data_IF_913654321641
#
_entry.id   IF_913654321641
#
_cell.length_a   1.000
_cell.length_b   1.000
_cell.length_c   1.000
_cell.angle_alpha   90.00
_cell.angle_beta   90.00
_cell.angle_gamma   90.00
#
_symmetry.space_group_name_H-M   'P 1'
#
loop_
_entity.id
_entity.type
_entity.pdbx_description
1 polymer ?
#
# COMPACT_ATOMS: atom_id res chain seq x y z
N UNK A 1 1.34 11.33 -0.44
CA UNK A 1 2.79 10.45 -1.11
C UNK A 1 2.74 9.53 -1.85
N UNK A 2 3.38 9.89 -3.30
CA UNK A 2 3.50 8.76 -4.44
C UNK A 2 4.80 7.90 -4.12
N UNK A 3 4.23 6.75 -4.30
CA UNK A 3 5.20 5.40 -4.03
C UNK A 3 5.22 4.77 -5.72
N UNK A 4 6.55 4.34 -6.48
CA UNK A 4 6.37 3.61 -7.44
C UNK A 4 7.67 2.95 -7.12
N UNK A 5 7.50 1.38 -7.36
CA UNK A 5 8.69 0.81 -8.07
C UNK A 5 8.58 -0.79 -8.80
N UNK A 6 9.63 -0.80 -9.57
CA UNK A 6 9.46 -1.57 -10.52
C UNK A 6 9.77 -2.97 -10.26
N UNK A 7 9.68 -3.51 -8.54
CA UNK A 7 9.82 -4.76 -8.10
C UNK A 7 8.87 -4.53 -7.00
N UNK A 8 9.01 -5.46 -6.14
CA UNK A 8 7.62 -5.58 -5.29
C UNK A 8 7.93 -4.58 -4.07
N UNK A 9 6.77 -4.42 -3.46
CA UNK A 9 6.72 -3.60 -2.23
C UNK A 9 6.41 -4.17 -1.03
N UNK A 10 7.14 -3.69 0.78
CA UNK A 10 6.59 -3.79 1.49
C UNK A 10 6.26 -2.93 2.67
N UNK A 11 5.15 -2.57 2.53
CA UNK A 11 5.16 -0.82 3.20
C UNK A 11 4.43 -1.90 4.95
N UNK A 12 5.63 -0.97 5.36
CA UNK A 12 5.29 -0.93 7.23
C UNK A 12 5.45 0.11 7.49
N UNK A 13 4.54 0.74 7.55
CA UNK A 13 4.10 1.95 8.44
C UNK A 13 3.27 2.05 9.57
N UNK A 14 3.60 2.70 10.66
CA UNK A 14 3.13 2.32 11.82
C UNK A 14 2.27 3.69 12.27
N UNK A 15 1.77 4.20 11.46
CA UNK A 15 0.81 5.55 11.80
C UNK A 15 -0.03 5.41 9.73
N UNK A 16 -1.12 6.19 10.40
CA UNK A 16 -1.95 6.63 8.96
C UNK A 16 -1.23 7.19 7.52
N UNK A 17 -1.00 6.68 6.51
CA UNK A 17 -0.62 7.26 5.64
C UNK A 17 -1.70 7.86 4.30
N UNK A 18 -0.87 8.73 3.93
CA UNK A 18 -2.23 9.25 2.78
C UNK A 18 -1.23 8.71 1.29
N UNK A 19 -2.04 8.33 0.50
CA UNK A 19 -1.23 8.22 -0.94
C UNK A 19 -1.82 7.33 -1.81
N UNK A 20 -0.83 7.21 -3.12
CA UNK A 20 -0.81 6.07 -4.21
C UNK A 20 0.22 5.97 -4.30
N UNK A 21 0.18 4.29 -4.02
CA UNK A 21 1.24 3.19 -4.32
C UNK A 21 1.20 2.12 -5.16
N UNK A 22 1.95 2.10 -6.26
CA UNK A 22 2.38 0.96 -7.59
C UNK A 22 3.74 0.34 -7.32
N UNK A 23 3.53 -0.69 -7.68
CA UNK A 23 4.34 -1.83 -7.93
C UNK A 23 4.08 -2.88 -9.32
N UNK A 24 5.19 -3.06 -9.36
CA UNK A 24 5.53 -4.10 -10.88
C UNK A 24 5.19 -5.39 -10.09
N UNK A 25 5.86 -5.63 -9.20
CA UNK A 25 5.84 -6.91 -8.22
C UNK A 25 3.93 -6.60 -7.22
N UNK A 26 4.66 -7.80 -6.37
CA UNK A 26 4.44 -8.03 -5.14
C UNK A 26 3.85 -6.85 -4.42
N UNK A 27 2.69 -6.18 -3.68
CA UNK A 27 2.57 -5.29 -2.71
C UNK A 27 2.47 -5.85 -1.72
N UNK A 28 3.03 -5.87 -0.62
CA UNK A 28 2.41 -6.16 1.17
C UNK A 28 2.30 -5.06 1.47
N UNK A 29 1.44 -5.25 2.26
CA UNK A 29 1.13 -3.99 3.55
C UNK A 29 1.06 -4.77 5.19
N UNK A 30 1.70 -4.80 5.84
CA UNK A 30 2.09 -5.70 7.44
C UNK A 30 1.68 -4.40 8.50
N UNK A 31 0.58 -4.05 8.88
CA UNK A 31 0.48 -3.21 9.65
C UNK A 31 -1.19 -2.99 10.39
N UNK A 32 -1.21 -2.69 11.63
CA UNK A 32 -2.49 -2.52 11.77
C UNK A 32 -2.54 -0.45 11.99
N UNK A 33 -2.50 -0.30 10.71
CA UNK A 33 -2.78 1.49 10.30
C UNK A 33 -3.59 1.45 8.98
N UNK A 34 -4.26 2.92 8.51
CA UNK A 34 -4.92 2.75 7.41
C UNK A 34 -3.92 3.46 6.33
N UNK A 35 -4.13 3.10 5.27
CA UNK A 35 -4.14 3.88 3.69
C UNK A 35 -5.05 4.51 3.03
N UNK A 36 -4.91 5.94 2.79
CA UNK A 36 -6.12 6.37 2.51
C UNK A 36 -5.64 6.96 1.05
N UNK A 37 -5.93 6.19 0.00
CA UNK A 37 -5.52 6.66 -1.30
C UNK A 37 -5.44 5.50 -2.44
N UNK A 38 -4.53 5.08 -2.77
CA UNK A 38 -4.64 3.50 -3.69
C UNK A 38 -3.63 2.70 -3.89
N UNK A 39 -3.33 1.30 -3.93
CA UNK A 39 -2.63 0.15 -4.37
C UNK A 39 -3.19 -0.28 -5.74
N UNK A 40 -1.82 -0.36 -6.59
CA UNK A 40 -1.81 -1.02 -7.90
C UNK A 40 -0.72 -1.30 -8.02
N UNK A 41 -1.05 -2.92 -7.94
CA UNK A 41 -0.19 -3.92 -8.37
C UNK A 41 -0.32 -5.00 -9.24
N UNK A 42 0.69 -5.11 -10.19
CA UNK A 42 0.61 -6.33 -11.31
C UNK A 42 0.77 -7.52 -10.38
N UNK A 43 1.53 -7.52 -9.41
CA UNK A 43 1.80 -8.98 -8.78
C UNK A 43 0.57 -8.78 -7.78
N UNK A 44 0.18 -9.90 -6.40
CA UNK A 44 -0.44 -10.21 -5.49
C UNK A 44 -0.34 -8.85 -4.87
N UNK A 45 -1.60 -8.50 -3.94
CA UNK A 45 -1.72 -7.01 -2.90
C UNK A 45 -2.12 -8.64 -1.52
N UNK A 46 -1.26 -7.91 -0.50
CA UNK A 46 -1.46 -8.90 0.17
C UNK A 46 -1.23 -7.83 1.96
N UNK A 47 -2.44 -7.97 2.32
CA UNK A 47 -2.99 -7.01 3.70
C UNK A 47 -2.86 -8.12 5.04
N UNK A 48 -1.69 -7.79 5.91
CA UNK A 48 -1.71 -7.79 7.05
C UNK A 48 -1.90 -7.50 8.39
N UNK A 49 -2.34 -8.30 9.61
CA UNK A 49 -2.43 -7.49 10.78
C UNK A 49 -3.12 -6.39 11.28
N UNK A 50 -4.33 -6.12 10.41
CA UNK A 50 -5.31 -5.27 10.54
C UNK A 50 -5.15 -4.23 9.62
N UNK A 51 -4.16 -4.02 8.36
CA UNK A 51 -4.18 -3.25 7.10
C UNK A 51 -5.17 -2.87 6.71
N UNK A 52 -5.89 -1.39 6.70
CA UNK A 52 -7.23 -0.97 5.92
C UNK A 52 -6.69 0.11 5.67
N UNK A 53 -7.82 -0.23 4.10
CA UNK A 53 -7.23 0.92 2.63
C UNK A 53 -8.99 1.69 2.59
N UNK A 54 -8.96 2.69 2.43
CA UNK A 54 -9.85 3.90 2.56
C UNK A 54 -9.46 4.68 1.10
N UNK A 55 -10.35 4.00 -0.14
CA UNK A 55 -10.09 4.88 -1.23
C UNK A 55 -10.18 6.29 -1.04
N UNK A 56 -9.57 7.21 -1.70
CA UNK A 56 -9.66 8.91 -2.19
C UNK A 56 -8.99 8.76 -3.33
N UNK A 57 -9.65 10.01 -3.70
CA UNK A 57 -9.17 10.89 -5.06
C UNK A 57 -8.23 11.62 -4.62
N UNK A 58 -7.02 11.12 -4.76
CA UNK A 58 -5.63 12.07 -4.64
C UNK A 58 -5.01 12.35 -5.81
#
# INVERSE_FOLDING_TARGET
>A
MKVVSAGRITFNAASNSRGSISSVGDFTFNNNSTLYGTIAAKGNVTFNNGANVIYTAL
#
